data_IF_525701908831
#
_entry.id   IF_525701908831
#
_cell.length_a   1.000
_cell.length_b   1.000
_cell.length_c   1.000
_cell.angle_alpha   90.00
_cell.angle_beta   90.00
_cell.angle_gamma   90.00
#
_symmetry.space_group_name_H-M   'P 1'
#
loop_
_entity.id
_entity.type
_entity.pdbx_description
1 polymer ?
#
# COMPACT_ATOMS: atom_id res chain seq x y z
N UNK A 1 -11.14 -4.11 -16.60
CA UNK A 1 -9.99 -4.30 -14.71
C UNK A 1 -11.04 -3.77 -13.67
N UNK A 2 -11.57 -5.03 -12.83
CA UNK A 2 -11.98 -4.74 -11.59
C UNK A 2 -11.30 -4.34 -10.65
N UNK A 3 -11.82 -3.87 -9.66
CA UNK A 3 -11.09 -3.21 -7.99
C UNK A 3 -10.20 -4.15 -7.40
N UNK A 4 -10.95 -5.05 -7.46
CA UNK A 4 -9.90 -6.81 -6.83
C UNK A 4 -8.72 -7.11 -8.03
N UNK A 5 -8.98 -6.77 -9.26
CA UNK A 5 -7.82 -7.17 -10.07
C UNK A 5 -7.12 -6.26 -10.14
N UNK A 6 -6.72 -4.88 -9.82
CA UNK A 6 -6.24 -3.83 -9.67
C UNK A 6 -5.69 -4.01 -8.57
N UNK A 7 -6.34 -4.13 -7.05
CA UNK A 7 -5.78 -4.36 -5.89
C UNK A 7 -4.33 -5.87 -5.63
N UNK A 8 -4.62 -6.91 -6.15
CA UNK A 8 -4.14 -7.48 -6.63
C UNK A 8 -2.87 -7.56 -7.70
N UNK A 9 -3.02 -6.72 -8.48
CA UNK A 9 -1.78 -6.51 -9.57
C UNK A 9 -0.92 -5.08 -8.85
N UNK A 10 -1.72 -4.43 -7.64
CA UNK A 10 -0.51 -3.25 -7.01
C UNK A 10 0.41 -4.23 -5.56
N UNK A 11 -0.33 -5.51 -4.95
CA UNK A 11 0.25 -6.30 -3.96
C UNK A 11 0.87 -6.94 -4.79
N UNK A 12 1.05 -7.61 -5.75
CA UNK A 12 2.31 -8.57 -6.17
C UNK A 12 3.69 -7.19 -6.69
N UNK A 13 3.19 -5.95 -7.37
CA UNK A 13 4.22 -5.22 -7.44
C UNK A 13 4.73 -4.27 -6.16
N UNK A 14 4.03 -4.60 -5.05
CA UNK A 14 5.13 -3.74 -4.22
C UNK A 14 5.96 -4.89 -3.63
N UNK A 15 5.26 -6.27 -3.60
CA UNK A 15 6.06 -7.62 -2.67
C UNK A 15 7.42 -8.03 -4.34
N UNK A 16 7.11 -7.80 -5.32
CA UNK A 16 8.48 -7.85 -6.56
C UNK A 16 9.74 -6.62 -5.92
N UNK A 17 8.88 -5.45 -5.22
CA UNK A 17 9.74 -4.07 -4.70
C UNK A 17 10.30 -4.21 -3.74
N UNK A 18 9.15 -5.21 -2.33
CA UNK A 18 10.44 -5.04 -1.52
C UNK A 18 11.21 -6.03 -1.55
N UNK A 19 11.05 -7.63 -2.61
CA UNK A 19 12.02 -8.66 -2.58
C UNK A 19 13.35 -8.16 -3.56
N UNK A 20 13.41 -7.21 -4.36
CA UNK A 20 14.37 -6.49 -5.12
C UNK A 20 14.84 -5.51 -4.10
N UNK A 21 14.60 -4.70 -2.73
CA UNK A 21 14.89 -4.04 -1.77
C UNK A 21 15.88 -4.94 -0.93
N UNK A 22 15.42 -6.35 -0.80
CA UNK A 22 15.97 -7.16 0.18
C UNK A 22 17.33 -7.53 -0.52
N UNK A 23 17.03 -8.29 -1.58
CA UNK A 23 18.12 -8.87 -2.82
C UNK A 23 19.26 -7.56 -3.15
N UNK A 24 18.75 -6.34 -3.78
CA UNK A 24 19.54 -5.08 -4.35
C UNK A 24 19.67 -4.45 -3.24
N UNK A 25 21.14 -4.60 -2.31
CA UNK A 25 22.01 -3.94 -1.90
C UNK A 25 21.86 -2.21 -2.26
N UNK A 26 21.94 -1.54 -1.30
CA UNK A 26 22.82 -0.38 -1.73
C UNK A 26 21.27 0.59 -0.50
N UNK A 27 21.74 1.54 0.03
CA UNK A 27 21.76 2.70 0.98
C UNK A 27 22.50 3.16 0.06
N UNK A 28 22.21 4.18 -0.40
CA UNK A 28 22.83 5.75 -1.05
C UNK A 28 23.43 6.57 -0.46
N UNK A 29 24.02 6.92 0.39
CA UNK A 29 24.50 7.90 1.22
C UNK A 29 24.81 8.86 0.55
N UNK A 30 23.66 10.25 0.34
CA UNK A 30 23.49 11.19 -0.19
C UNK A 30 23.88 11.88 1.38
N UNK A 31 25.04 12.62 1.26
CA UNK A 31 25.09 14.00 2.19
C UNK A 31 25.06 13.18 3.51
N UNK A 32 25.64 12.52 3.85
CA UNK A 32 25.16 11.51 5.29
C UNK A 32 23.57 11.37 5.79
N UNK A 33 22.76 10.91 4.45
CA UNK A 33 21.77 10.77 4.79
C UNK A 33 21.61 9.44 3.76
N UNK A 34 21.32 8.72 4.56
CA UNK A 34 20.89 6.96 3.05
C UNK A 34 19.27 7.17 2.82
N UNK A 35 19.25 7.23 1.57
CA UNK A 35 17.83 7.75 1.42
C UNK A 35 17.44 6.87 0.01
N UNK A 36 16.95 5.39 0.02
CA UNK A 36 16.25 4.78 -0.75
C UNK A 36 15.01 5.50 -1.03
N UNK A 37 14.61 5.82 -2.63
CA UNK A 37 13.78 6.86 -2.47
C UNK A 37 12.10 6.26 -2.00
N UNK A 38 12.27 4.67 -1.89
CA UNK A 38 11.24 4.31 -0.92
C UNK A 38 12.19 3.23 0.32
N UNK A 39 11.92 3.19 1.41
CA UNK A 39 12.42 2.80 2.13
C UNK A 39 12.03 1.53 2.30
N UNK A 40 12.32 0.10 3.05
CA UNK A 40 11.67 -1.02 2.98
C UNK A 40 10.72 -0.83 3.90
N UNK A 41 10.76 0.08 5.08
CA UNK A 41 9.46 0.66 5.93
C UNK A 41 8.27 0.59 5.07
N UNK A 42 8.15 1.93 3.92
CA UNK A 42 7.16 2.57 3.64
C UNK A 42 7.08 1.70 2.58
N UNK A 43 7.85 0.29 1.67
CA UNK A 43 7.43 -0.46 0.62
C UNK A 43 6.41 -1.52 1.50
N UNK A 44 6.78 -1.75 3.28
CA UNK A 44 5.94 -2.60 4.16
C UNK A 44 4.69 -2.16 4.07
N UNK A 45 4.86 -1.31 4.24
CA UNK A 45 3.33 -0.15 4.96
C UNK A 45 2.25 -0.41 3.56
N UNK A 46 2.87 -0.23 2.13
CA UNK A 46 2.00 0.09 1.06
C UNK A 46 1.65 -1.50 0.84
N UNK A 47 2.41 -2.40 0.88
CA UNK A 47 2.27 -3.70 0.77
C UNK A 47 0.56 -4.67 2.00
N UNK A 48 1.51 -4.05 3.33
CA UNK A 48 0.05 -4.30 4.11
C UNK A 48 -1.40 -3.37 3.66
N UNK A 49 -0.97 -2.21 3.04
CA UNK A 49 -2.10 -1.66 2.70
C UNK A 49 -3.18 -2.20 1.35
N UNK A 50 -2.36 -2.68 0.99
CA UNK A 50 -2.76 -3.42 -0.29
C UNK A 50 -3.72 -5.10 -0.16
N UNK A 51 -2.58 -5.26 0.88
CA UNK A 51 -3.50 -6.99 1.17
C UNK A 51 -4.24 -6.65 1.84
N UNK A 52 -4.65 -5.77 3.14
CA UNK A 52 -5.65 -5.69 3.88
C UNK A 52 -7.35 -5.18 3.01
N UNK A 53 -6.67 -4.54 1.41
CA UNK A 53 -7.46 -3.61 0.77
C UNK A 53 -8.48 -5.12 -0.41
N UNK A 54 -7.40 -6.16 -0.67
CA UNK A 54 -7.69 -7.06 -0.96
C UNK A 54 -8.33 -8.14 -0.36
N UNK A 55 -8.19 -8.45 1.17
CA UNK A 55 -8.78 -8.94 2.07
C UNK A 55 -10.20 -8.52 2.16
N UNK A 56 -10.42 -7.28 2.36
CA UNK A 56 -11.78 -6.17 2.25
C UNK A 56 -12.29 -6.05 1.29
N UNK A 57 -12.27 -6.69 -0.18
CA UNK A 57 -12.41 -6.56 -1.29
C UNK A 57 -13.26 -8.25 -1.03
N UNK A 58 -12.12 -9.08 -1.23
CA UNK A 58 -13.01 -10.33 -1.08
C UNK A 58 -13.88 -11.27 0.07
N UNK A 59 -13.94 -10.77 0.80
CA UNK A 59 -14.62 -10.32 2.04
C UNK A 59 -16.18 -9.59 1.63
N UNK A 60 -15.99 -9.23 0.61
CA UNK A 60 -17.16 -8.35 0.18
C UNK A 60 -17.55 -7.43 0.75
N UNK A 61 -16.65 -6.54 1.52
CA UNK A 61 -16.82 -5.05 1.62
C UNK A 61 -16.10 -4.25 1.01
N UNK A 62 -17.01 -3.85 0.40
CA UNK A 62 -16.81 -1.87 -0.81
C UNK A 62 -16.02 -1.08 0.25
N UNK A 63 -15.98 -0.36 -0.15
CA UNK A 63 -15.17 0.78 -0.15
C UNK A 63 -16.16 1.97 0.82
N UNK A 64 -17.37 1.70 0.56
CA UNK A 64 -18.50 2.69 0.76
C UNK A 64 -18.14 3.33 2.66
N UNK A 65 -17.51 4.11 3.19
CA UNK A 65 -17.55 4.56 4.14
C UNK A 65 -18.53 5.60 3.98
N UNK A 66 -19.32 5.49 3.86
CA UNK A 66 -21.30 6.01 4.29
C UNK A 66 -20.99 7.50 5.40
N UNK A 67 -20.42 8.31 4.78
CA UNK A 67 -19.88 9.65 5.40
C UNK A 67 -21.02 10.24 5.71
N UNK A 68 -22.11 9.65 6.87
CA UNK A 68 -23.22 10.35 7.27
C UNK A 68 -22.96 11.56 7.88
N UNK A 69 -23.24 12.62 7.25
CA UNK A 69 -23.07 14.22 7.79
C UNK A 69 -24.31 14.06 8.59
N UNK A 70 -24.38 14.49 9.76
CA UNK A 70 -25.15 14.89 11.05
C UNK A 70 -25.38 15.74 10.65
N UNK A 71 -26.45 16.66 10.28
CA UNK A 71 -27.04 17.82 10.56
C UNK A 71 -28.02 18.13 11.59
N UNK A 72 -27.40 19.02 12.29
CA UNK A 72 -28.16 19.01 13.60
C UNK A 72 -29.50 20.17 12.93
N UNK A 73 -30.50 20.08 13.14
CA UNK A 73 -31.61 20.41 12.90
C UNK A 73 -31.88 21.76 14.18
N UNK A 74 -32.05 23.07 13.65
CA UNK A 74 -32.26 24.02 14.77
C UNK A 74 -34.09 24.46 14.62
#
# INVERSE_FOLDING_TARGET
MTELENAKEMLELYREAIKAAVVGNKSYTINGRSITRYSITELRNEYNYWQAEVDRIEAGMSSQTKVSRFVPWG
#
